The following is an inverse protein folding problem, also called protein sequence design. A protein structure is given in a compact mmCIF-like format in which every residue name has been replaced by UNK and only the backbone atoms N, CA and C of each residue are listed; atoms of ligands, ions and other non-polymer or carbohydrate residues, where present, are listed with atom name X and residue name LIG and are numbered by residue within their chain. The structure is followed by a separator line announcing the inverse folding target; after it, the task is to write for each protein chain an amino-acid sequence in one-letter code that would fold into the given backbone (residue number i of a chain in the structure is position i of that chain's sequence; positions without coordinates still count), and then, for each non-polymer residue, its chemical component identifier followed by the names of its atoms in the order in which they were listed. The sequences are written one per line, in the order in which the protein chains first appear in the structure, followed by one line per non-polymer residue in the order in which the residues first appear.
data_IF_087206963779
#
_entry.id   IF_087206963779
#
_cell.length_a   1.000
_cell.length_b   1.000
_cell.length_c   1.000
_cell.angle_alpha   90.00
_cell.angle_beta   90.00
_cell.angle_gamma   90.00
#
_symmetry.space_group_name_H-M   'P 1'
#
loop_
_entity.id
_entity.type
_entity.pdbx_description
1 polymer ?
#
# COMPACT_ATOMS: atom_id res chain seq x y z
N UNK A 1 18.75 -7.23 13.85
CA UNK A 1 17.69 -6.68 14.27
C UNK A 1 16.33 -7.12 13.24
N UNK A 2 16.40 -6.74 11.79
CA UNK A 2 15.38 -7.19 10.89
C UNK A 2 15.68 -8.49 10.29
N UNK A 3 16.52 -9.51 10.99
CA UNK A 3 16.83 -11.06 10.21
C UNK A 3 16.34 -11.42 11.86
N UNK A 4 15.77 -11.45 13.37
CA UNK A 4 15.14 -11.75 14.19
C UNK A 4 13.86 -11.20 14.39
N UNK A 5 13.31 -10.12 13.40
CA UNK A 5 12.51 -9.41 13.37
C UNK A 5 11.70 -10.21 12.11
N UNK A 6 12.21 -11.01 11.53
CA UNK A 6 11.47 -11.67 10.00
C UNK A 6 10.85 -12.76 10.60
N UNK A 7 11.95 -13.73 11.80
CA UNK A 7 11.97 -15.11 12.20
C UNK A 7 10.29 -14.95 12.76
N UNK A 8 10.51 -13.76 14.40
CA UNK A 8 9.81 -14.12 14.96
C UNK A 8 8.16 -14.14 14.33
N UNK A 9 8.00 -13.52 13.23
CA UNK A 9 6.81 -13.50 12.05
C UNK A 9 5.87 -14.98 12.21
N UNK A 10 6.89 -16.18 12.31
CA UNK A 10 6.72 -17.78 11.79
C UNK A 10 6.46 -18.54 13.22
N UNK A 11 7.46 -17.97 14.30
CA UNK A 11 7.75 -18.63 15.31
C UNK A 11 6.95 -18.72 16.29
N UNK A 12 6.30 -19.76 16.34
CA UNK A 12 4.97 -20.31 17.49
C UNK A 12 5.07 -19.62 18.56
N UNK A 13 6.07 -19.69 19.16
CA UNK A 13 6.14 -19.09 20.64
C UNK A 13 5.64 -17.20 20.84
N UNK A 14 6.26 -16.73 19.51
CA UNK A 14 6.29 -15.26 19.28
C UNK A 14 4.66 -14.45 19.32
N UNK A 15 3.80 -15.82 18.86
CA UNK A 15 2.23 -15.52 18.24
C UNK A 15 1.87 -14.80 19.82
N UNK A 16 0.83 -13.82 19.05
CA UNK A 16 0.00 -12.54 20.08
C UNK A 16 1.30 -12.30 21.24
N UNK A 17 1.95 -12.26 21.26
CA UNK A 17 3.07 -11.64 22.09
C UNK A 17 3.16 -10.28 21.83
N UNK A 18 3.32 -8.91 23.03
CA UNK A 18 3.60 -7.81 23.18
C UNK A 18 4.66 -7.30 22.27
N UNK A 19 5.93 -8.15 22.68
CA UNK A 19 7.26 -7.79 21.43
C UNK A 19 8.07 -9.26 21.39
N UNK A 20 7.68 -9.84 20.17
CA UNK A 20 7.41 -11.11 19.05
C UNK A 20 9.20 -11.17 19.18
N UNK A 21 10.02 -10.14 19.03
CA UNK A 21 11.80 -9.94 18.62
C UNK A 21 12.34 -10.49 20.09
N UNK A 22 11.44 -10.00 21.55
CA UNK A 22 12.12 -10.39 22.48
C UNK A 22 11.77 -11.51 23.16
N UNK A 23 10.51 -12.23 22.73
CA UNK A 23 10.14 -13.77 22.71
C UNK A 23 11.02 -14.06 21.61
N UNK A 24 11.30 -14.27 20.40
CA UNK A 24 12.26 -14.85 19.50
C UNK A 24 13.73 -14.80 20.33
N UNK A 25 14.27 -13.91 20.69
CA UNK A 25 15.72 -13.72 21.50
C UNK A 25 15.76 -14.68 22.86
N UNK A 26 14.42 -14.45 23.89
CA UNK A 26 14.57 -15.40 24.73
C UNK A 26 14.42 -17.37 24.69
N UNK A 27 13.56 -17.75 23.69
CA UNK A 27 13.72 -18.76 22.83
C UNK A 27 14.90 -19.12 22.57
N UNK A 28 15.77 -18.47 21.69
CA UNK A 28 16.79 -18.70 21.09
C UNK A 28 18.30 -18.26 21.64
N UNK A 29 17.98 -18.09 22.61
CA UNK A 29 19.39 -17.34 23.54
C UNK A 29 20.59 -18.37 24.19
N UNK A 30 20.01 -20.09 23.69
CA UNK A 30 21.33 -20.62 24.20
C UNK A 30 21.14 -21.31 22.67
N UNK A 31 20.93 -21.01 21.64
CA UNK A 31 21.04 -21.53 19.99
C UNK A 31 22.79 -21.70 20.10
N UNK A 32 23.72 -22.89 19.61
CA UNK A 32 24.76 -22.56 19.62
C UNK A 32 25.84 -21.99 18.49
N UNK A 33 24.24 -21.54 17.61
CA UNK A 33 24.98 -20.60 16.38
C UNK A 33 23.40 -20.11 15.68
N UNK A 34 23.72 -19.18 14.75
CA UNK A 34 22.08 -18.58 13.89
C UNK A 34 22.25 -18.96 12.94
N UNK A 35 22.49 -20.50 12.54
CA UNK A 35 22.12 -21.26 11.07
C UNK A 35 21.08 -21.01 10.90
N UNK A 36 19.88 -21.25 11.56
CA UNK A 36 18.71 -21.07 11.42
C UNK A 36 18.04 -20.10 10.75
N UNK A 37 18.28 -19.03 11.70
CA UNK A 37 18.29 -17.44 11.74
C UNK A 37 18.81 -17.21 10.60
N UNK A 38 19.84 -17.02 9.96
CA UNK A 38 20.72 -17.09 8.61
C UNK A 38 19.69 -17.30 7.54
N UNK A 39 19.19 -18.59 7.99
CA UNK A 39 18.61 -19.69 6.49
C UNK A 39 17.70 -18.99 6.81
N UNK A 40 16.65 -18.07 7.31
CA UNK A 40 15.26 -17.47 7.47
C UNK A 40 15.32 -16.29 6.64
N UNK A 41 16.71 -15.45 7.23
CA UNK A 41 16.81 -14.38 6.22
C UNK A 41 17.18 -14.42 4.87
N UNK A 42 17.85 -15.51 4.59
CA UNK A 42 18.37 -15.61 3.19
C UNK A 42 17.00 -15.85 2.47
N UNK A 43 15.98 -16.69 2.61
CA UNK A 43 14.59 -17.01 2.32
C UNK A 43 14.47 -15.82 2.06
N UNK A 44 14.03 -14.86 2.47
CA UNK A 44 13.75 -13.73 2.46
C UNK A 44 14.07 -12.89 1.26
N UNK A 45 15.47 -12.59 1.57
CA UNK A 45 16.19 -11.66 0.48
C UNK A 45 16.37 -12.42 -0.96
N UNK A 46 15.98 -13.79 -1.13
CA UNK A 46 16.22 -14.40 -2.13
C UNK A 46 14.35 -14.28 -2.82
N UNK A 47 13.76 -14.43 -1.78
CA UNK A 47 12.32 -14.18 -2.80
C UNK A 47 12.12 -12.88 -2.86
N UNK A 48 12.99 -11.56 -2.36
CA UNK A 48 12.58 -10.52 -2.86
C UNK A 48 13.33 -10.24 -4.12
N UNK A 49 14.36 -10.72 -4.09
CA UNK A 49 15.13 -10.87 -5.28
C UNK A 49 14.23 -11.03 -6.62
N UNK A 50 13.87 -12.62 -6.27
CA UNK A 50 13.16 -13.00 -7.11
C UNK A 50 11.92 -12.26 -7.56
N UNK A 51 11.26 -11.96 -7.29
CA UNK A 51 9.74 -11.21 -7.26
C UNK A 51 10.41 -9.63 -7.35
N UNK A 52 11.25 -9.03 -7.25
CA UNK A 52 12.08 -7.96 -7.62
C UNK A 52 13.20 -7.59 -8.07
N UNK A 53 13.17 -8.95 -9.48
CA UNK A 53 14.41 -8.77 -9.50
C UNK A 53 15.25 -7.33 -9.99
N UNK A 54 14.80 -6.23 -10.10
CA UNK A 54 15.17 -4.57 -10.65
C UNK A 54 15.54 -4.10 -8.96
N UNK A 55 16.44 -3.83 -8.42
CA UNK A 55 16.45 -2.83 -7.22
C UNK A 55 16.56 -1.98 -6.95
N UNK A 56 15.38 -1.17 -6.42
CA UNK A 56 15.29 0.35 -6.02
C UNK A 56 15.46 0.73 -4.92
N UNK A 57 15.93 1.67 -4.21
CA UNK A 57 16.25 2.59 -3.10
C UNK A 57 14.76 2.28 -2.20
N UNK A 58 13.62 2.60 -2.67
CA UNK A 58 12.77 2.69 -1.93
C UNK A 58 12.32 1.21 -1.34
N UNK A 59 12.75 0.55 -2.28
CA UNK A 59 13.02 -0.53 -1.11
C UNK A 59 13.88 -1.26 0.02
N UNK A 60 14.29 -0.22 0.48
CA UNK A 60 14.98 0.14 1.88
C UNK A 60 13.66 0.30 2.99
N UNK A 61 13.98 -0.31 4.32
CA UNK A 61 13.08 -0.35 5.16
C UNK A 61 11.74 -0.71 4.84
N UNK A 62 11.17 -1.67 3.79
CA UNK A 62 9.88 -2.44 3.69
C UNK A 62 10.15 -3.63 4.94
N UNK A 63 9.27 -3.63 5.41
CA UNK A 63 9.33 -5.10 5.96
C UNK A 63 8.77 -6.31 5.40
N UNK A 64 9.98 -6.57 4.43
CA UNK A 64 10.19 -7.69 3.66
C UNK A 64 9.83 -9.47 4.24
N UNK A 65 9.49 -9.59 5.51
CA UNK A 65 9.54 -10.72 5.99
C UNK A 65 7.95 -11.02 6.74
N UNK A 66 7.67 -9.53 7.06
CA UNK A 66 6.16 -9.47 7.02
C UNK A 66 5.56 -10.16 5.26
N UNK A 67 5.99 -9.19 4.39
CA UNK A 67 5.02 -9.89 2.91
C UNK A 67 5.84 -11.71 2.80
N UNK A 68 7.05 -11.56 2.95
CA UNK A 68 7.14 -12.84 2.35
C UNK A 68 6.31 -14.26 3.63
N UNK A 69 6.28 -14.04 4.52
CA UNK A 69 5.49 -15.03 5.50
C UNK A 69 3.92 -14.79 5.05
N UNK A 70 3.58 -14.15 3.78
CA UNK A 70 2.08 -13.89 3.73
C UNK A 70 2.05 -14.38 2.51
N UNK A 71 2.69 -13.72 1.05
CA UNK A 71 3.17 -13.78 0.08
C UNK A 71 4.00 -15.32 -0.50
N UNK A 72 4.67 -15.50 -0.01
CA UNK A 72 6.06 -16.57 -0.17
C UNK A 72 5.70 -18.09 -1.87
N UNK A 73 4.14 -18.24 -1.35
CA UNK A 73 3.39 -19.27 -1.85
C UNK A 73 2.76 -18.74 -3.00
N UNK A 74 2.71 -17.64 -3.44
CA UNK A 74 1.99 -17.07 -4.51
C UNK A 74 2.93 -17.36 -5.98
N UNK A 75 2.23 -17.34 -6.90
CA UNK A 75 3.28 -17.50 -8.50
C UNK A 75 2.84 -15.79 -8.59
N UNK A 76 3.94 -15.49 -9.23
CA UNK A 76 4.03 -13.97 -9.95
C UNK A 76 4.74 -13.96 -11.01
N UNK A 77 3.69 -13.38 -11.82
CA UNK A 77 4.49 -12.73 -13.31
C UNK A 77 5.49 -11.55 -13.07
N UNK A 78 6.68 -12.07 -12.50
CA UNK A 78 7.88 -10.87 -12.76
C UNK A 78 8.30 -9.75 -13.07
N UNK A 79 7.91 -9.91 -14.27
CA UNK A 79 7.97 -8.85 -15.41
C UNK A 79 7.15 -8.19 -15.45
N UNK A 80 5.23 -8.61 -15.41
CA UNK A 80 4.32 -7.81 -15.09
C UNK A 80 4.66 -6.84 -13.70
N UNK A 81 4.85 -7.61 -12.70
CA UNK A 81 5.22 -6.80 -11.57
C UNK A 81 6.28 -5.75 -11.37
N UNK A 82 7.25 -6.15 -12.52
CA UNK A 82 8.49 -4.94 -12.24
C UNK A 82 7.97 -3.93 -13.61
N UNK A 83 7.02 -4.17 -14.61
CA UNK A 83 6.00 -3.15 -15.34
C UNK A 83 5.54 -2.33 -14.35
N UNK A 84 5.14 -2.93 -13.98
CA UNK A 84 3.79 -1.92 -13.07
C UNK A 84 4.52 -1.32 -11.86
N UNK A 85 5.28 -1.92 -11.20
CA UNK A 85 6.54 -0.87 -10.40
C UNK A 85 7.45 -0.07 -10.99
N UNK A 86 7.81 -0.18 -12.14
CA UNK A 86 8.64 1.03 -12.78
C UNK A 86 7.77 2.38 -13.54
N UNK A 87 5.75 1.97 -14.15
CA UNK A 87 5.25 2.66 -13.74
C UNK A 87 4.72 3.41 -12.93
N UNK A 88 4.81 2.95 -11.70
CA UNK A 88 4.18 3.72 -10.28
C UNK A 88 4.92 4.67 -10.04
N UNK A 89 6.68 4.03 -10.32
CA UNK A 89 7.67 4.64 -9.79
C UNK A 89 7.42 6.31 -10.26
N UNK A 90 7.23 6.49 -11.84
CA UNK A 90 6.98 7.35 -12.62
C UNK A 90 5.80 8.43 -12.38
N UNK A 91 4.61 7.83 -11.63
CA UNK A 91 3.65 8.20 -11.08
C UNK A 91 3.48 9.60 -10.24
N UNK A 92 3.29 10.86 -10.32
CA UNK A 92 3.27 11.78 -9.53
C UNK A 92 2.38 11.80 -8.36
N UNK A 93 1.34 11.00 -8.86
CA UNK A 93 -0.04 10.90 -7.80
C UNK A 93 -0.26 10.30 -7.16
N UNK A 94 1.12 9.39 -6.81
CA UNK A 94 1.93 8.02 -6.16
C UNK A 94 2.77 9.15 -4.51
N UNK A 95 2.10 9.05 -4.22
CA UNK A 95 3.26 10.04 -2.98
C UNK A 95 4.04 9.41 -2.29
N UNK A 96 3.46 7.69 -1.65
CA UNK A 96 4.29 6.64 -1.30
C UNK A 96 4.84 5.31 -2.04
N UNK A 97 6.06 5.78 -2.17
CA UNK A 97 7.00 5.15 -3.28
C UNK A 97 7.26 3.74 -2.68
N UNK A 98 7.46 3.57 -1.80
CA UNK A 98 7.55 2.59 -0.83
C UNK A 98 6.37 1.70 -0.90
N UNK A 99 5.03 2.05 -1.01
CA UNK A 99 4.34 1.40 -1.06
C UNK A 99 3.55 0.62 -2.19
N UNK A 100 4.16 0.93 -2.94
CA UNK A 100 3.63 0.52 -4.36
C UNK A 100 4.59 -1.08 -4.60
N UNK A 101 5.28 -1.30 -3.72
CA UNK A 101 6.32 -3.15 -3.33
C UNK A 101 4.67 -4.11 -2.91
N UNK A 102 4.25 -3.05 -1.73
CA UNK A 102 3.26 -4.11 -1.09
C UNK A 102 1.87 -4.06 -2.13
N UNK A 103 1.39 -2.85 -2.89
CA UNK A 103 0.41 -2.60 -3.26
C UNK A 103 0.24 -3.72 -4.71
N UNK A 104 1.43 -4.02 -5.34
CA UNK A 104 1.88 -4.99 -6.60
C UNK A 104 1.09 -5.97 -6.15
N UNK A 105 1.50 -6.71 -4.83
CA UNK A 105 1.06 -7.82 -4.63
C UNK A 105 -0.10 -8.11 -3.61
N UNK A 106 -0.80 -6.89 -3.74
CA UNK A 106 -1.85 -7.45 -2.72
C UNK A 106 -3.11 -6.53 -3.76
N UNK A 107 -2.52 -5.54 -4.46
CA UNK A 107 -3.76 -4.83 -5.08
C UNK A 107 -4.30 -3.87 -4.29
N UNK A 108 -3.67 -3.66 -2.81
CA UNK A 108 -4.42 -2.50 -2.15
C UNK A 108 -4.13 -1.45 -2.07
N UNK A 109 -4.87 -0.41 -3.45
CA UNK A 109 -4.55 1.26 -3.42
C UNK A 109 -3.94 1.56 -2.21
N UNK A 110 -4.86 1.35 -1.28
CA UNK A 110 -4.13 2.28 0.68
C UNK A 110 -2.98 2.87 0.28
N UNK A 111 -2.26 1.19 0.09
CA UNK A 111 -0.70 1.46 0.62
C UNK A 111 0.18 2.26 -0.78
N UNK A 112 -0.34 2.98 -1.85
CA UNK A 112 0.19 4.32 -2.74
C UNK A 112 -0.26 5.48 -2.25
N UNK A 113 -0.82 6.02 -1.11
CA UNK A 113 -1.09 7.30 -1.29
C UNK A 113 -1.54 8.49 -1.99
N UNK A 114 -2.48 8.17 -3.14
CA UNK A 114 -2.41 8.52 -4.21
C UNK A 114 -2.86 10.19 -3.38
N UNK A 115 -2.70 11.22 -4.52
CA UNK A 115 -2.60 12.82 -4.28
C UNK A 115 -3.74 12.96 -3.78
N UNK A 116 -4.03 13.44 -3.20
CA UNK A 116 -5.70 14.07 -2.86
C UNK A 116 -5.68 15.79 -3.49
N UNK A 117 -6.92 15.93 -4.17
CA UNK A 117 -7.33 17.15 -4.65
C UNK A 117 -7.18 18.01 -3.49
N UNK A 118 -6.70 19.15 -3.85
CA UNK A 118 -6.48 20.17 -2.74
C UNK A 118 -7.69 21.17 -2.83
N UNK A 119 -7.40 22.12 -1.31
CA UNK A 119 -9.15 22.57 -0.90
C UNK A 119 -9.60 23.67 -1.97
N UNK A 120 -8.20 24.33 -2.62
CA UNK A 120 -8.70 25.22 -4.32
C UNK A 120 -9.56 24.55 -5.09
N UNK A 121 -8.99 22.99 -5.84
CA UNK A 121 -9.69 22.47 -6.51
C UNK A 121 -11.12 21.91 -6.10
N UNK A 122 -11.10 21.62 -4.75
CA UNK A 122 -12.49 21.04 -4.44
C UNK A 122 -13.08 22.29 -4.63
N UNK A 123 -13.16 23.27 -3.98
CA UNK A 123 -14.14 24.56 -4.07
C UNK A 123 -14.27 24.94 -5.35
N UNK A 124 -13.44 24.86 -6.37
CA UNK A 124 -13.59 25.17 -7.81
C UNK A 124 -14.81 24.08 -8.62
N UNK A 125 -14.18 22.62 -7.83
CA UNK A 125 -15.38 21.65 -8.08
C UNK A 125 -16.77 21.69 -7.93
N UNK A 126 -16.99 22.57 -6.76
CA UNK A 126 -17.99 22.83 -5.50
C UNK A 126 -19.03 23.98 -6.77
N UNK A 127 -18.41 24.75 -7.02
CA UNK A 127 -18.83 26.10 -7.25
C UNK A 127 -19.44 26.04 -8.65
N UNK A 128 -18.79 25.01 -9.42
CA UNK A 128 -18.92 24.39 -10.85
C UNK A 128 -19.96 23.79 -10.70
N UNK A 129 -20.59 22.87 -9.91
CA UNK A 129 -21.46 21.89 -9.51
C UNK A 129 -22.55 22.52 -8.86
N UNK A 130 -22.43 23.77 -8.26
CA UNK A 130 -23.75 24.63 -7.38
C UNK A 130 -23.97 23.90 -6.28
N UNK A 131 -23.02 23.36 -5.65
CA UNK A 131 -23.53 22.34 -4.28
C UNK A 131 -23.90 21.08 -4.34
N UNK A 132 -24.27 21.01 -5.93
CA UNK A 132 -25.35 19.78 -6.02
C UNK A 132 -24.51 18.46 -6.46
N UNK A 133 -24.77 17.34 -5.60
CA UNK A 133 -24.36 15.73 -5.73
C UNK A 133 -24.49 15.47 -7.20
N UNK A 134 -23.42 14.72 -7.88
CA UNK A 134 -24.28 14.36 -9.35
C UNK A 134 -24.50 13.29 -9.01
N UNK A 135 -24.35 12.18 -8.71
CA UNK A 135 -25.09 11.37 -7.73
C UNK A 135 -26.61 11.11 -7.45
N UNK A 136 -26.87 11.53 -6.58
CA UNK A 136 -28.38 12.18 -6.03
C UNK A 136 -29.18 13.29 -6.17
N UNK A 137 -28.67 14.24 -6.85
CA UNK A 137 -29.12 15.21 -7.41
C UNK A 137 -29.70 16.38 -6.16
N UNK A 138 -28.94 15.65 -4.93
CA UNK A 138 -29.17 16.93 -4.07
C UNK A 138 -28.40 18.29 -3.45
N UNK A 139 -28.74 19.18 -3.21
CA UNK A 139 -27.94 20.40 -3.04
C UNK A 139 -27.17 20.21 -1.24
N UNK A 140 -25.90 20.12 -1.11
CA UNK A 140 -25.44 20.25 -0.06
C UNK A 140 -24.33 20.84 0.06
N UNK A 141 -24.02 21.54 1.36
CA UNK A 141 -23.33 22.55 1.98
C UNK A 141 -21.31 21.90 1.59
N UNK A 142 -20.91 22.90 1.48
CA UNK A 142 -19.04 22.08 0.91
C UNK A 142 -18.98 21.63 2.36
N UNK A 143 -18.71 21.81 3.08
CA UNK A 143 -18.65 21.01 4.04
C UNK A 143 -19.01 19.17 4.58
N UNK A 144 -20.36 19.03 3.55
CA UNK A 144 -21.07 18.01 3.93
C UNK A 144 -20.61 16.85 2.57
N UNK A 145 -19.91 17.46 1.57
CA UNK A 145 -19.03 17.17 0.22
C UNK A 145 -17.55 16.62 0.39
N UNK A 146 -17.45 16.13 -0.36
CA UNK A 146 -16.09 15.19 -0.41
C UNK A 146 -15.80 15.63 -1.69
N UNK A 147 -14.00 15.48 -2.02
CA UNK A 147 -13.83 15.51 -3.63
C UNK A 147 -13.37 14.26 -4.03
N UNK A 148 -13.74 13.58 -4.88
CA UNK A 148 -13.54 12.45 -5.75
C UNK A 148 -13.21 11.80 -6.57
N UNK A 149 -12.71 11.09 -7.21
CA UNK A 149 -12.42 11.16 -8.70
C UNK A 149 -13.17 10.67 -9.72
N UNK A 150 -13.60 11.31 -10.56
CA UNK A 150 -14.69 10.66 -11.76
C UNK A 150 -14.63 9.76 -11.75
N UNK A 151 -13.60 9.33 -12.85
CA UNK A 151 -13.14 8.14 -13.06
C UNK A 151 -12.08 7.33 -11.84
N UNK A 152 -11.82 6.50 -11.30
CA UNK A 152 -10.69 5.90 -10.51
C UNK A 152 -9.38 6.48 -11.00
N UNK A 153 -8.24 6.49 -10.28
CA UNK A 153 -6.65 6.46 -10.41
C UNK A 153 -6.55 5.45 -10.69
N UNK A 154 -7.19 4.13 -10.61
CA UNK A 154 -6.95 2.35 -10.73
C UNK A 154 -7.07 2.54 -12.30
N UNK A 155 -8.14 3.35 -13.26
CA UNK A 155 -8.63 3.40 -14.40
C UNK A 155 -7.08 4.16 -15.23
N UNK A 156 -6.00 4.55 -14.79
CA UNK A 156 -5.14 5.29 -15.57
C UNK A 156 -5.28 6.83 -15.41
N UNK A 157 -6.17 6.93 -14.82
CA UNK A 157 -6.93 8.88 -14.32
C UNK A 157 -6.28 9.79 -13.60
N UNK A 158 -5.47 10.48 -13.61
CA UNK A 158 -4.60 11.07 -13.43
C UNK A 158 -5.52 12.35 -11.69
N UNK A 159 -4.82 12.38 -10.87
CA UNK A 159 -5.73 13.44 -10.00
C UNK A 159 -5.48 14.92 -10.23
N UNK A 160 -6.56 15.21 -11.68
CA UNK A 160 -6.92 16.18 -12.27
C UNK A 160 -7.75 17.08 -11.75
N UNK A 161 -8.36 18.67 -11.73
CA UNK A 161 -9.58 19.11 -11.96
C UNK A 161 -10.47 18.93 -12.58
N UNK A 162 -10.36 18.31 -13.92
CA UNK A 162 -11.55 17.69 -14.79
C UNK A 162 -11.89 16.15 -14.19
N UNK A 163 -11.02 15.69 -13.40
CA UNK A 163 -11.40 14.20 -13.23
C UNK A 163 -11.92 14.38 -11.98
N UNK A 164 -11.87 15.34 -11.31
CA UNK A 164 -12.68 15.71 -9.81
C UNK A 164 -14.25 16.18 -9.68
N UNK A 165 -14.84 15.51 -9.31
CA UNK A 165 -16.42 15.67 -8.59
C UNK A 165 -16.53 15.96 -7.51
N UNK A 166 -17.56 16.90 -6.78
CA UNK A 166 -17.75 16.63 -5.15
C UNK A 166 -18.56 15.77 -5.12
N UNK A 167 -18.88 14.56 -4.05
CA UNK A 167 -20.13 14.18 -3.83
C UNK A 167 -20.70 14.35 -2.52
N UNK A 168 -21.96 14.12 -2.19
CA UNK A 168 -22.25 14.21 -0.68
C UNK A 168 -21.52 12.97 0.16
N UNK A 169 -20.98 12.87 1.47
CA UNK A 169 -20.48 11.61 2.25
C UNK A 169 -20.99 10.94 2.38
N UNK A 170 -22.28 10.52 2.13
CA UNK A 170 -23.03 9.09 2.03
C UNK A 170 -22.85 8.24 0.53
N UNK A 171 -22.97 9.03 -0.87
CA UNK A 171 -22.72 8.35 -1.99
C UNK A 171 -21.97 8.50 -2.17
N UNK A 172 -20.60 9.70 -1.73
CA UNK A 172 -18.48 8.63 -1.57
C UNK A 172 -18.38 7.62 -1.23
N UNK A 173 -19.35 7.04 0.72
CA UNK A 173 -19.30 5.96 0.90
C UNK A 173 -19.60 5.21 0.16
N UNK A 174 -20.85 4.91 -0.64
CA UNK A 174 -21.47 4.20 -1.47
C UNK A 174 -20.44 3.82 -2.64
N UNK A 175 -19.74 4.62 -3.11
CA UNK A 175 -18.98 4.28 -4.64
C UNK A 175 -17.64 3.68 -3.87
N UNK A 176 -17.24 4.03 -2.61
CA UNK A 176 -15.82 3.34 -2.01
C UNK A 176 -16.32 1.89 -1.64
N UNK A 177 -17.38 1.26 -1.44
CA UNK A 177 -17.67 0.48 -1.16
C UNK A 177 -17.73 -0.85 -2.26
N UNK A 178 -17.84 -0.45 -3.67
CA UNK A 178 -17.39 -1.12 -4.83
C UNK A 178 -16.17 -1.78 -5.32
#
# INVERSE_FOLDING_TARGET
QEAIKWASYNEEACKGKKDPVAEYMAVHQHDDNATILWGIYQKVINWVKTVFPKYNNYQKGIDWGALYWKYKDENYDTDKLQAEVDRLMMDDDVTNKKGIFEYVLTGNESKLSIRQFSDAQKIAAYTRQQGICPKCGKHFEFEEMEGDHITPWSQGVHTTPDNLQMLCKNCNRLKSDK
#
